data_IF_892660395800
#
_entry.id   IF_892660395800
#
_cell.length_a   1.000
_cell.length_b   1.000
_cell.length_c   1.000
_cell.angle_alpha   90.00
_cell.angle_beta   90.00
_cell.angle_gamma   90.00
#
_symmetry.space_group_name_H-M   'P 1'
#
loop_
_entity.id
_entity.type
_entity.pdbx_description
1 polymer ?
#
# COMPACT_ATOMS: atom_id res chain seq x y z
N UNK A 1 6.46 -12.56 -11.67
CA UNK A 1 6.29 -11.07 -11.73
C UNK A 1 7.12 -10.35 -11.79
N UNK A 2 6.32 -9.51 -12.86
CA UNK A 2 7.56 -8.40 -13.37
C UNK A 2 7.35 -6.81 -12.36
N UNK A 3 8.41 -6.28 -12.40
CA UNK A 3 8.82 -5.10 -11.36
C UNK A 3 9.64 -4.38 -11.52
N UNK A 4 8.83 -2.80 -11.96
CA UNK A 4 9.92 -1.62 -12.17
C UNK A 4 10.11 -1.10 -10.45
N UNK A 5 11.78 -0.78 -10.78
CA UNK A 5 12.24 -0.19 -9.34
C UNK A 5 12.19 1.70 -10.30
N UNK A 6 11.78 2.22 -9.16
CA UNK A 6 12.15 3.77 -9.80
C UNK A 6 12.88 4.17 -8.48
N UNK A 7 13.46 3.81 -7.39
CA UNK A 7 14.46 4.05 -6.42
C UNK A 7 15.77 4.47 -6.31
N UNK A 8 16.55 4.23 -7.74
CA UNK A 8 17.29 4.88 -8.18
C UNK A 8 17.44 6.32 -8.76
N UNK A 9 16.14 7.00 -9.02
CA UNK A 9 15.67 8.27 -9.44
C UNK A 9 15.48 9.37 -8.56
N UNK A 10 15.91 10.26 -9.09
CA UNK A 10 15.68 11.48 -8.22
C UNK A 10 14.10 11.52 -7.61
N UNK A 11 14.30 12.10 -6.53
CA UNK A 11 13.23 12.12 -5.51
C UNK A 11 11.51 12.61 -6.16
N UNK A 12 12.27 13.95 -6.33
CA UNK A 12 11.00 15.06 -6.99
C UNK A 12 10.72 15.07 -8.08
N UNK A 13 11.53 14.54 -9.08
CA UNK A 13 11.36 15.14 -10.31
C UNK A 13 11.50 13.76 -11.28
N UNK A 14 12.12 12.76 -10.93
CA UNK A 14 12.37 11.52 -11.70
C UNK A 14 11.28 10.84 -11.38
N UNK A 15 11.31 10.49 -9.96
CA UNK A 15 10.58 9.02 -9.77
C UNK A 15 8.94 9.29 -10.15
N UNK A 16 8.30 10.55 -9.64
CA UNK A 16 6.58 10.38 -10.23
C UNK A 16 6.29 10.38 -11.44
N UNK A 17 7.57 10.98 -12.27
CA UNK A 17 7.27 10.91 -13.86
C UNK A 17 8.06 9.02 -14.29
N UNK A 18 9.09 8.41 -13.78
CA UNK A 18 9.10 7.05 -13.65
C UNK A 18 7.92 6.10 -13.27
N UNK A 19 7.46 6.47 -11.82
CA UNK A 19 6.20 5.95 -11.70
C UNK A 19 5.00 5.93 -12.74
N UNK A 20 4.33 7.33 -13.37
CA UNK A 20 3.81 7.21 -14.36
C UNK A 20 4.01 6.36 -15.26
N UNK A 21 4.94 6.69 -16.28
CA UNK A 21 5.28 5.75 -17.59
C UNK A 21 5.37 4.22 -17.33
N UNK A 22 6.01 3.61 -16.09
CA UNK A 22 6.42 2.42 -15.78
C UNK A 22 4.74 1.92 -15.85
N UNK A 23 3.59 2.77 -14.91
CA UNK A 23 2.70 1.87 -14.66
C UNK A 23 1.64 2.06 -16.10
N UNK A 24 1.72 3.33 -17.09
CA UNK A 24 0.99 3.29 -17.88
C UNK A 24 1.51 2.15 -19.00
N UNK A 25 3.09 2.00 -19.53
CA UNK A 25 3.26 1.27 -20.10
C UNK A 25 2.86 -0.26 -19.41
N UNK A 26 2.76 -0.67 -18.48
CA UNK A 26 2.14 -2.02 -17.57
C UNK A 26 0.90 -2.38 -17.55
N UNK A 27 -0.58 -1.17 -18.09
CA UNK A 27 -1.39 -1.45 -18.21
C UNK A 27 -1.64 -1.00 -19.44
N UNK A 28 -1.03 -0.84 -20.35
CA UNK A 28 -1.24 -0.75 -21.73
C UNK A 28 -0.81 -2.27 -22.17
N UNK A 29 0.52 -2.68 -21.61
CA UNK A 29 0.75 -4.58 -22.23
C UNK A 29 -0.43 -5.32 -21.67
N UNK A 30 -0.72 -5.46 -20.28
CA UNK A 30 -1.30 -6.21 -19.58
C UNK A 30 -2.97 -5.92 -19.52
N UNK A 31 -3.44 -4.56 -20.31
CA UNK A 31 -4.99 -4.65 -20.85
C UNK A 31 -5.16 -5.47 -22.46
N UNK A 32 -4.04 -5.84 -22.85
CA UNK A 32 -4.78 -6.63 -24.61
C UNK A 32 -5.24 -7.77 -24.12
N UNK A 33 -4.96 -8.53 -23.23
CA UNK A 33 -5.16 -10.25 -23.19
C UNK A 33 -6.43 -10.60 -22.20
N UNK A 34 -7.67 -9.68 -22.39
CA UNK A 34 -8.42 -10.38 -21.21
C UNK A 34 -8.70 -11.36 -20.72
N UNK A 35 -8.60 -12.63 -21.27
CA UNK A 35 -8.50 -13.99 -20.78
C UNK A 35 -7.73 -14.28 -19.37
N UNK A 36 -6.69 -14.03 -19.09
CA UNK A 36 -5.73 -13.96 -18.10
C UNK A 36 -6.11 -12.99 -17.16
N UNK A 37 -6.25 -13.69 -15.57
CA UNK A 37 -6.42 -12.42 -14.51
C UNK A 37 -4.98 -11.88 -14.38
N UNK A 38 -4.68 -10.76 -14.00
CA UNK A 38 -3.48 -9.97 -13.71
C UNK A 38 -3.82 -8.86 -12.48
N UNK A 39 -2.89 -8.49 -12.09
CA UNK A 39 -2.55 -7.71 -11.02
C UNK A 39 -1.32 -6.56 -11.09
N UNK A 40 -1.80 -5.30 -10.92
CA UNK A 40 -1.09 -4.22 -11.23
C UNK A 40 -0.81 -3.54 -9.82
N UNK A 41 0.27 -3.77 -9.06
CA UNK A 41 0.52 -2.96 -7.82
C UNK A 41 0.92 -1.51 -8.12
N UNK A 42 0.61 -0.79 -7.83
CA UNK A 42 1.67 0.71 -7.96
C UNK A 42 1.92 0.81 -6.44
N UNK A 43 2.88 1.32 -5.62
CA UNK A 43 3.84 1.63 -4.39
C UNK A 43 3.75 3.01 -4.68
N UNK A 44 3.50 3.92 -3.62
CA UNK A 44 3.96 4.91 -3.56
C UNK A 44 2.67 5.80 -4.44
N UNK A 45 1.87 5.32 -4.83
CA UNK A 45 0.16 5.55 -5.63
C UNK A 45 0.47 6.99 -5.06
N UNK A 46 0.56 7.71 -4.13
CA UNK A 46 0.12 8.82 -3.93
C UNK A 46 0.68 10.04 -4.45
N UNK A 47 2.16 10.10 -5.57
CA UNK A 47 2.40 10.64 -6.21
C UNK A 47 1.71 11.15 -7.23
N UNK A 48 0.91 10.19 -7.89
CA UNK A 48 -0.16 10.16 -8.99
C UNK A 48 -1.08 11.10 -8.69
N UNK A 49 -1.20 11.72 -7.48
CA UNK A 49 -2.41 12.65 -7.15
C UNK A 49 -1.93 14.04 -6.94
N UNK A 50 -0.18 14.58 -7.34
CA UNK A 50 0.46 15.91 -7.54
C UNK A 50 -0.80 15.95 -8.49
N UNK A 51 -0.39 15.86 -9.76
CA UNK A 51 -1.16 16.68 -10.75
C UNK A 51 -3.04 15.86 -11.28
N UNK A 52 -3.37 16.69 -11.73
CA UNK A 52 -4.79 16.28 -12.23
C UNK A 52 -4.63 15.30 -13.39
N UNK A 53 -3.71 15.19 -14.43
CA UNK A 53 -3.72 14.36 -15.59
C UNK A 53 -3.39 12.95 -15.12
N UNK A 54 -2.36 12.67 -13.77
CA UNK A 54 -1.88 11.47 -13.26
C UNK A 54 -3.32 11.06 -12.58
N UNK A 55 -3.76 11.44 -11.75
CA UNK A 55 -4.58 11.40 -10.90
C UNK A 55 -5.82 10.66 -11.99
N UNK A 56 -6.17 11.83 -12.79
CA UNK A 56 -7.12 11.22 -13.64
C UNK A 56 -7.17 9.96 -14.66
N UNK A 57 -5.69 9.77 -14.61
CA UNK A 57 -5.27 8.80 -15.28
C UNK A 57 -5.25 7.27 -14.58
N UNK A 58 -5.19 7.64 -13.43
CA UNK A 58 -5.00 6.41 -12.37
C UNK A 58 -6.48 6.06 -12.22
N UNK A 59 -7.62 6.99 -11.88
CA UNK A 59 -8.75 6.63 -11.66
C UNK A 59 -9.76 6.07 -12.77
N UNK A 60 -9.65 6.65 -14.45
CA UNK A 60 -9.52 5.94 -15.42
C UNK A 60 -9.26 4.54 -15.54
N UNK A 61 -8.40 4.12 -15.08
CA UNK A 61 -7.35 2.46 -15.10
C UNK A 61 -8.42 1.64 -13.94
N UNK A 62 -8.58 2.11 -12.83
CA UNK A 62 -9.21 1.78 -11.97
C UNK A 62 -10.79 1.79 -12.31
N UNK A 63 -11.17 2.44 -12.87
CA UNK A 63 -12.87 2.42 -13.31
C UNK A 63 -12.88 0.85 -14.15
N UNK A 64 -11.47 0.97 -15.45
CA UNK A 64 -11.33 0.11 -16.45
C UNK A 64 -11.35 -1.21 -16.01
N UNK A 65 -10.10 -1.24 -14.91
CA UNK A 65 -9.57 -2.67 -15.34
C UNK A 65 -10.35 -4.10 -14.83
N UNK A 66 -11.05 -4.22 -14.07
CA UNK A 66 -12.57 -4.95 -14.31
C UNK A 66 -12.86 -5.53 -15.57
N UNK A 67 -13.27 -4.79 -16.40
CA UNK A 67 -13.40 -5.32 -18.03
C UNK A 67 -12.30 -5.79 -18.41
N UNK A 68 -11.10 -5.26 -18.02
CA UNK A 68 -9.68 -6.44 -18.64
C UNK A 68 -9.16 -7.19 -18.05
N UNK A 69 -10.02 -7.78 -17.11
CA UNK A 69 -9.51 -8.93 -16.04
C UNK A 69 -8.66 -8.60 -15.11
N UNK A 70 -8.02 -7.47 -15.14
CA UNK A 70 -6.91 -6.46 -14.46
C UNK A 70 -7.43 -6.49 -12.90
N UNK A 71 -6.76 -6.61 -11.65
CA UNK A 71 -7.10 -5.94 -10.41
C UNK A 71 -5.80 -4.98 -10.40
N UNK A 72 -6.30 -3.48 -10.30
CA UNK A 72 -5.75 -2.61 -9.63
C UNK A 72 -5.16 -2.64 -8.40
N UNK A 73 -4.07 -2.18 -7.89
CA UNK A 73 -4.03 -1.53 -6.36
C UNK A 73 -2.89 -0.77 -6.12
N UNK A 74 -3.72 0.28 -5.33
CA UNK A 74 -2.70 1.08 -5.12
C UNK A 74 -2.27 1.43 -3.34
N UNK A 75 -0.92 1.11 -3.18
CA UNK A 75 -0.50 1.12 -2.10
C UNK A 75 0.06 2.91 -2.17
N UNK A 76 -0.28 3.27 -0.46
CA UNK A 76 0.22 4.61 -0.19
C UNK A 76 0.24 4.96 1.61
N UNK A 77 1.31 5.74 1.94
CA UNK A 77 1.64 5.70 3.43
C UNK A 77 -0.04 6.76 4.03
N UNK A 78 -0.43 7.57 3.20
CA UNK A 78 -1.21 8.91 3.71
C UNK A 78 -2.73 8.50 2.75
N UNK A 79 -3.66 7.96 2.70
CA UNK A 79 -4.94 8.28 2.50
C UNK A 79 -5.70 9.41 2.27
N UNK A 80 -5.37 10.44 3.35
CA UNK A 80 -5.93 11.76 3.10
C UNK A 80 -5.60 12.73 1.76
N UNK A 81 -4.66 12.08 0.93
CA UNK A 81 -3.87 12.76 -0.59
C UNK A 81 -5.21 12.40 -1.44
N UNK A 82 -5.53 11.12 -1.45
CA UNK A 82 -6.36 10.56 -2.29
C UNK A 82 -7.95 11.66 -1.82
N UNK A 83 -8.28 12.26 -0.84
CA UNK A 83 -8.78 12.21 -0.44
C UNK A 83 -9.17 14.31 -0.56
N UNK A 84 -8.10 14.61 -1.25
CA UNK A 84 -8.19 16.22 -1.17
C UNK A 84 -8.47 16.42 -2.58
N UNK A 85 -8.62 15.34 -3.56
CA UNK A 85 -8.57 15.54 -4.69
C UNK A 85 -10.44 14.44 -5.48
N UNK A 86 -11.00 15.09 -6.47
CA UNK A 86 -11.87 14.04 -6.81
C UNK A 86 -11.90 12.95 -7.64
N UNK A 87 -10.54 12.77 -7.99
CA UNK A 87 -10.08 11.28 -8.34
C UNK A 87 -9.89 10.47 -7.42
N UNK A 88 -8.92 11.12 -6.44
CA UNK A 88 -8.83 9.67 -5.65
C UNK A 88 -10.05 9.26 -5.01
N UNK A 89 -11.14 9.95 -4.86
CA UNK A 89 -12.38 9.30 -4.48
C UNK A 89 -13.16 8.33 -5.64
N UNK A 90 -12.72 8.55 -6.70
CA UNK A 90 -12.97 7.65 -7.68
C UNK A 90 -12.26 6.42 -7.75
N UNK A 91 -11.39 6.33 -7.32
CA UNK A 91 -10.13 5.41 -6.79
C UNK A 91 -10.79 4.21 -5.62
N UNK A 92 -10.69 5.15 -4.56
CA UNK A 92 -11.54 4.63 -3.44
C UNK A 92 -12.80 3.81 -3.19
N UNK A 93 -13.95 4.45 -4.68
CA UNK A 93 -14.54 3.38 -4.95
C UNK A 93 -14.93 2.32 -5.64
N UNK A 94 -13.92 2.58 -6.41
CA UNK A 94 -13.72 1.45 -7.15
C UNK A 94 -12.81 0.47 -6.81
N UNK A 95 -12.00 0.53 -5.95
CA UNK A 95 -11.31 -0.16 -4.32
C UNK A 95 -12.12 -1.44 -3.51
N UNK A 96 -12.79 -2.16 -3.88
CA UNK A 96 -13.49 -3.27 -3.09
C UNK A 96 -13.21 -3.51 -2.24
N UNK A 97 -11.94 -3.58 -1.91
CA UNK A 97 -11.08 -4.74 -0.89
C UNK A 97 -9.73 -3.35 -0.51
N UNK A 98 -10.15 -3.15 1.06
CA UNK A 98 -8.72 -1.86 1.69
C UNK A 98 -8.51 -2.76 2.49
N UNK A 99 -7.08 -2.46 2.47
CA UNK A 99 -6.40 -2.84 3.92
C UNK A 99 -5.84 -1.73 4.80
N UNK A 100 -6.38 -1.69 6.20
CA UNK A 100 -6.33 -0.35 6.66
C UNK A 100 -4.94 -0.75 7.93
N UNK A 101 -3.46 -0.17 7.67
CA UNK A 101 -3.23 -0.49 9.10
C UNK A 101 -3.30 1.24 9.90
N UNK A 102 -2.28 1.10 10.73
CA UNK A 102 -2.33 2.34 11.95
C UNK A 102 -2.13 3.65 11.29
N UNK A 103 -3.22 4.49 11.59
CA UNK A 103 -4.01 5.78 11.13
C UNK A 103 -3.11 6.99 11.85
N UNK A 104 -2.86 7.98 11.92
CA UNK A 104 -3.12 9.32 12.70
C UNK A 104 -4.26 9.57 13.18
N UNK A 105 -3.99 10.29 14.32
CA UNK A 105 -5.50 10.81 15.22
C UNK A 105 -6.03 11.87 14.24
N UNK A 106 -5.21 12.89 13.76
CA UNK A 106 -6.15 13.83 12.84
C UNK A 106 -6.49 13.33 11.89
N UNK A 107 -6.33 12.63 10.79
CA UNK A 107 -6.35 11.44 9.90
C UNK A 107 -7.80 10.53 10.21
N UNK A 108 -8.24 10.15 11.37
CA UNK A 108 -8.86 9.13 11.66
C UNK A 108 -10.49 9.15 11.34
N UNK A 109 -10.93 10.83 12.00
CA UNK A 109 -12.64 10.91 11.15
C UNK A 109 -12.90 10.96 9.78
N UNK A 110 -12.01 11.55 8.83
CA UNK A 110 -11.82 11.31 7.57
C UNK A 110 -11.70 10.06 7.20
N UNK A 111 -10.99 9.14 7.19
CA UNK A 111 -10.98 7.60 7.04
C UNK A 111 -12.20 6.96 7.89
N UNK A 112 -12.71 7.23 9.14
CA UNK A 112 -14.24 6.28 9.65
C UNK A 112 -15.45 6.63 8.37
N UNK A 113 -15.20 8.45 8.71
CA UNK A 113 -16.03 8.84 7.31
C UNK A 113 -16.62 8.00 6.06
N UNK A 114 -15.14 8.09 5.24
CA UNK A 114 -15.04 7.97 3.66
C UNK A 114 -14.82 6.20 3.80
N UNK A 115 -14.60 5.28 4.51
CA UNK A 115 -14.42 4.09 4.73
C UNK A 115 -15.69 3.28 5.39
N UNK A 116 -16.74 4.11 5.85
CA UNK A 116 -17.89 3.78 7.08
C UNK A 116 -17.12 2.89 7.60
N UNK A 117 -16.33 2.96 8.60
CA UNK A 117 -15.86 2.43 9.60
C UNK A 117 -16.62 2.38 11.19
N UNK A 118 -17.08 1.60 11.58
CA UNK A 118 -17.31 1.82 12.88
C UNK A 118 -16.81 2.39 14.15
N UNK A 119 -16.86 3.03 14.93
CA UNK A 119 -16.07 3.41 16.37
C UNK A 119 -15.46 2.50 16.58
N UNK A 120 -15.84 1.23 16.84
CA UNK A 120 -14.38 0.60 17.39
C UNK A 120 -13.57 0.19 16.01
N UNK A 121 -13.72 -0.57 14.90
CA UNK A 121 -12.51 -0.02 13.93
C UNK A 121 -11.74 0.91 13.74
N UNK A 122 -12.31 2.42 13.73
CA UNK A 122 -11.52 3.89 13.76
C UNK A 122 -10.56 3.10 15.07
N UNK A 123 -11.28 3.57 16.76
CA UNK A 123 -10.27 3.25 17.89
C UNK A 123 -9.50 2.34 17.09
N UNK A 124 -9.52 0.98 17.03
CA UNK A 124 -8.37 -0.02 16.36
C UNK A 124 -7.27 0.68 16.00
N UNK A 125 -7.89 1.31 14.57
CA UNK A 125 -6.70 1.49 13.48
C UNK A 125 -5.89 3.30 14.24
N UNK A 126 -6.34 3.67 15.82
CA UNK A 126 -5.24 4.47 16.19
C UNK A 126 -4.06 3.81 16.66
N UNK A 127 -4.53 2.70 17.65
CA UNK A 127 -3.88 2.20 18.23
C UNK A 127 -2.76 0.60 18.43
N UNK A 128 -3.16 0.18 16.83
CA UNK A 128 -2.72 -0.98 16.06
C UNK A 128 -1.23 -1.10 15.94
N UNK A 129 -1.15 -2.14 16.76
CA UNK A 129 0.48 -2.38 16.51
C UNK A 129 0.84 -2.91 15.67
N UNK A 130 2.31 -2.50 15.02
CA UNK A 130 3.24 -2.67 14.10
C UNK A 130 2.30 -4.18 13.10
N UNK A 131 2.01 -4.24 11.72
CA UNK A 131 1.54 -5.38 11.11
C UNK A 131 0.21 -5.94 11.73
N UNK A 132 -0.27 -5.07 12.07
CA UNK A 132 -2.04 -5.00 12.59
C UNK A 132 -2.86 -4.45 12.01
N UNK A 133 -3.71 -4.66 11.53
CA UNK A 133 -4.82 -3.42 10.53
C UNK A 133 -6.28 -4.15 10.20
N UNK A 134 -6.78 -3.28 9.35
CA UNK A 134 -8.39 -3.91 9.25
C UNK A 134 -8.62 -4.05 7.66
N UNK A 135 -8.83 -5.51 7.39
CA UNK A 135 -9.28 -5.90 6.11
C UNK A 135 -10.58 -5.36 6.09
N UNK A 136 -11.25 -4.67 4.74
CA UNK A 136 -12.64 -4.60 4.59
C UNK A 136 -12.67 -4.62 3.32
N UNK A 137 -13.46 -5.76 2.71
CA UNK A 137 -13.94 -5.87 1.60
C UNK A 137 -15.50 -5.82 1.46
N UNK A 138 -16.19 -4.75 0.86
CA UNK A 138 -17.53 -4.15 0.72
C UNK A 138 -17.73 -3.88 2.12
N UNK A 139 -18.76 -4.26 2.64
CA UNK A 139 -19.43 -4.14 4.25
C UNK A 139 -18.88 -4.75 5.22
N UNK A 140 -17.79 -6.01 4.87
CA UNK A 140 -17.38 -6.81 5.75
C UNK A 140 -16.14 -6.64 6.28
N UNK A 141 -15.28 -6.45 7.12
CA UNK A 141 -14.54 -6.22 7.95
C UNK A 141 -13.88 -7.18 9.14
N UNK A 142 -12.74 -7.07 8.69
CA UNK A 142 -11.91 -8.14 9.62
C UNK A 142 -10.14 -7.81 10.02
N UNK A 143 -9.96 -7.49 11.47
CA UNK A 143 -8.38 -7.60 11.65
C UNK A 143 -8.08 -8.80 11.37
N UNK A 144 -6.50 -8.19 10.65
CA UNK A 144 -5.59 -8.83 10.01
C UNK A 144 -3.92 -9.07 10.86
N UNK A 145 -3.10 -9.58 10.50
CA UNK A 145 -1.44 -9.41 11.10
C UNK A 145 -0.62 -10.05 10.24
N UNK A 146 -0.04 -8.81 9.38
CA UNK A 146 0.78 -9.42 8.88
C UNK A 146 2.08 -9.17 9.15
N UNK A 147 3.21 -10.28 8.89
CA UNK A 147 4.40 -10.46 9.10
C UNK A 147 4.94 -11.18 8.05
N UNK A 148 6.31 -10.04 7.53
CA UNK A 148 7.53 -10.42 6.80
C UNK A 148 7.83 -11.84 7.32
N UNK A 149 8.23 -12.84 6.18
CA UNK A 149 9.13 -13.76 6.95
C UNK A 149 11.09 -12.97 6.82
N UNK A 150 11.67 -14.19 7.49
CA UNK A 150 12.85 -13.57 7.90
C UNK A 150 13.79 -13.13 6.53
N UNK A 151 13.22 -14.19 5.88
CA UNK A 151 13.85 -13.94 4.27
C UNK A 151 13.39 -12.42 3.23
N UNK A 152 11.92 -12.55 3.52
CA UNK A 152 11.26 -11.20 2.89
C UNK A 152 11.88 -9.93 2.82
N UNK A 153 11.90 -9.88 4.89
CA UNK A 153 12.86 -8.93 5.85
C UNK A 153 13.65 -8.55 5.33
N UNK A 154 14.96 -9.21 4.92
CA UNK A 154 16.14 -9.20 4.80
C UNK A 154 16.33 -8.50 2.93
N UNK A 155 15.02 -8.92 2.47
CA UNK A 155 15.48 -8.57 1.00
C UNK A 155 14.91 -7.26 1.14
N UNK A 156 13.56 -6.94 1.69
CA UNK A 156 13.30 -5.48 1.76
C UNK A 156 12.99 -4.16 2.55
N UNK A 157 13.97 -4.92 3.75
CA UNK A 157 13.71 -4.10 4.69
C UNK A 157 14.61 -2.14 4.42
N UNK A 158 13.93 -1.25 4.64
CA UNK A 158 14.07 0.13 4.43
C UNK A 158 14.88 0.50 5.47
N UNK A 159 14.85 -0.07 7.18
CA UNK A 159 15.51 0.51 7.75
C UNK A 159 16.67 1.34 7.91
N UNK A 160 17.48 2.11 8.12
CA UNK A 160 18.53 2.22 8.25
C UNK A 160 19.63 1.88 9.33
N UNK A 161 19.18 0.98 10.07
CA UNK A 161 19.70 0.21 11.47
C UNK A 161 20.28 -1.20 10.66
N UNK A 162 19.02 -1.57 9.99
CA UNK A 162 19.41 -2.95 9.77
C UNK A 162 20.04 -3.11 8.32
N UNK A 163 20.19 -1.70 7.83
CA UNK A 163 21.02 -1.72 6.75
C UNK A 163 22.54 -1.70 6.56
N UNK A 164 22.57 -0.58 8.39
CA UNK A 164 23.68 -0.61 8.54
C UNK A 164 24.56 -1.86 9.15
N UNK A 165 23.90 -2.64 9.78
CA UNK A 165 24.18 -3.89 10.14
C UNK A 165 24.55 -4.76 9.29
N UNK A 166 23.77 -5.06 8.02
CA UNK A 166 24.53 -5.67 6.66
C UNK A 166 25.82 -5.09 6.53
N UNK A 167 25.99 -4.03 6.64
CA UNK A 167 27.07 -3.54 5.64
C UNK A 167 28.30 -4.13 6.73
N UNK A 168 27.88 -4.00 7.83
CA UNK A 168 29.32 -4.60 8.68
C UNK A 168 29.70 -5.53 9.54
N UNK A 169 28.34 -6.67 9.43
CA UNK A 169 28.70 -8.06 10.13
C UNK A 169 27.27 -8.75 9.32
N UNK A 170 27.58 -9.78 8.79
CA UNK A 170 26.53 -10.21 7.78
C UNK A 170 25.48 -10.66 8.75
N UNK A 171 24.76 -10.53 8.22
CA UNK A 171 22.74 -10.21 8.99
C UNK A 171 22.91 -11.38 10.33
N UNK A 172 23.06 -10.70 11.75
CA UNK A 172 22.93 -11.69 12.88
C UNK A 172 21.40 -12.53 13.31
N UNK A 173 21.75 -13.52 13.02
CA UNK A 173 20.22 -14.22 13.05
C UNK A 173 19.66 -13.41 14.76
N UNK A 174 20.25 -13.73 15.51
CA UNK A 174 19.80 -13.29 16.79
C UNK A 174 19.10 -11.91 17.12
N UNK A 175 19.28 -10.80 16.17
CA UNK A 175 18.71 -9.54 16.22
C UNK A 175 16.95 -9.78 15.81
N UNK A 176 16.82 -10.29 14.63
CA UNK A 176 15.45 -10.51 14.45
C UNK A 176 14.73 -11.58 15.41
N UNK A 177 15.41 -12.62 15.97
CA UNK A 177 14.96 -13.71 16.75
C UNK A 177 13.88 -12.72 18.11
N UNK A 178 14.83 -11.68 18.38
CA UNK A 178 14.80 -10.83 19.92
C UNK A 178 14.03 -9.95 19.46
N UNK A 179 13.42 -8.96 18.58
CA UNK A 179 12.25 -7.86 18.00
C UNK A 179 10.94 -8.85 18.22
N UNK A 180 10.95 -10.23 17.45
CA UNK A 180 9.98 -10.89 17.49
C UNK A 180 9.31 -11.46 18.58
N UNK A 181 10.40 -12.04 19.20
CA UNK A 181 10.28 -12.54 20.98
C UNK A 181 9.05 -11.57 21.65
N UNK A 182 9.14 -10.20 21.69
CA UNK A 182 8.52 -9.11 22.00
C UNK A 182 7.30 -8.92 21.38
N UNK A 183 6.74 -9.25 19.91
CA UNK A 183 6.00 -8.95 18.92
C UNK A 183 4.68 -9.97 18.95
N UNK A 184 5.09 -11.63 19.38
CA UNK A 184 4.39 -12.76 19.73
C UNK A 184 3.48 -12.42 20.56
N UNK A 185 4.21 -11.87 21.75
CA UNK A 185 3.16 -11.61 23.21
C UNK A 185 1.92 -11.32 23.53
N UNK A 186 2.09 -10.29 22.38
CA UNK A 186 0.60 -9.40 22.30
C UNK A 186 -0.55 -10.04 21.24
N UNK A 187 0.07 -11.19 20.72
CA UNK A 187 -0.30 -12.21 19.70
C UNK A 187 -1.93 -13.45 20.86
N UNK A 188 -1.52 -13.40 22.01
CA UNK A 188 -1.88 -14.64 23.04
C UNK A 188 -2.67 -13.54 24.36
N UNK A 189 -2.96 -12.36 23.78
CA UNK A 189 -3.43 -11.74 25.08
C UNK A 189 -5.27 -10.95 24.43
#
# INVERSE_FOLDING_TARGET
MLTFSVGGLDEEIMRPIGLFVTTRWAWNKLSRDRRKKKRIVVDEAQTMMDTHETAKWLEDAFRRSRKRNISMCACTQGFEVFLRVPEGMGILKNSTTKFMMKQEPIDIEAVKEKFALSIGEAEFLLTAPKGYGIVKANDDASVFFAEATEKEYRMFTSDPNDLAVSKEVGFSEQRYKTDQAQKRSFVQA
#
